data_IF_974857490772
#
_entry.id   IF_974857490772
#
_cell.length_a   1.000
_cell.length_b   1.000
_cell.length_c   1.000
_cell.angle_alpha   90.00
_cell.angle_beta   90.00
_cell.angle_gamma   90.00
#
_symmetry.space_group_name_H-M   'P 1'
#
loop_
_entity.id
_entity.type
_entity.pdbx_description
1 polymer ?
#
# COMPACT_ATOMS: atom_id res chain seq x y z
N UNK A 1 51.49 -30.27 62.27
CA UNK A 1 51.48 -29.14 61.06
C UNK A 1 50.87 -28.82 59.56
N UNK A 2 49.65 -28.74 59.61
CA UNK A 2 49.36 -27.16 59.59
C UNK A 2 50.23 -27.14 58.02
N UNK A 3 49.51 -26.90 57.27
CA UNK A 3 47.41 -26.33 56.69
C UNK A 3 47.75 -26.08 55.10
N UNK A 4 46.41 -26.51 54.49
CA UNK A 4 45.21 -25.56 53.78
C UNK A 4 45.52 -25.25 52.22
N UNK A 5 45.11 -26.00 51.07
CA UNK A 5 43.88 -25.27 50.47
C UNK A 5 44.56 -24.24 49.17
N UNK A 6 44.41 -24.83 47.79
CA UNK A 6 43.52 -24.10 46.85
C UNK A 6 42.81 -24.72 46.20
N UNK A 7 41.58 -24.83 45.82
CA UNK A 7 40.90 -25.43 45.05
C UNK A 7 40.20 -24.03 44.19
N UNK A 8 41.02 -24.52 42.54
CA UNK A 8 40.61 -23.40 41.72
C UNK A 8 39.27 -23.81 41.37
N UNK A 9 38.06 -23.18 41.41
CA UNK A 9 36.78 -23.40 40.98
C UNK A 9 36.87 -22.58 39.69
N UNK A 10 36.72 -23.41 38.70
CA UNK A 10 36.01 -23.03 37.37
C UNK A 10 34.77 -22.50 37.93
N UNK A 11 34.75 -21.80 37.59
CA UNK A 11 33.20 -20.91 37.50
C UNK A 11 32.71 -20.89 36.10
N UNK A 12 32.14 -22.40 36.11
CA UNK A 12 31.42 -22.85 34.80
C UNK A 12 29.83 -21.30 34.59
N UNK A 13 30.10 -20.33 34.35
CA UNK A 13 29.52 -19.55 33.93
C UNK A 13 28.47 -20.29 33.25
N UNK A 14 26.75 -20.10 33.53
CA UNK A 14 25.65 -20.66 32.93
C UNK A 14 25.70 -20.14 31.62
N UNK A 15 25.89 -20.73 30.57
CA UNK A 15 25.45 -20.22 29.19
C UNK A 15 24.41 -20.13 28.80
N UNK A 16 24.19 -19.09 28.87
CA UNK A 16 22.53 -18.25 28.70
C UNK A 16 21.87 -19.67 28.12
N UNK A 17 20.54 -20.63 28.56
CA UNK A 17 19.80 -21.37 27.61
C UNK A 17 19.22 -20.68 26.99
N UNK A 18 18.68 -21.61 25.98
CA UNK A 18 18.28 -21.30 25.11
C UNK A 18 16.57 -20.42 25.21
N UNK A 19 16.84 -19.15 25.42
CA UNK A 19 15.56 -17.84 25.28
C UNK A 19 15.53 -17.74 24.01
N UNK A 20 14.65 -17.63 23.47
CA UNK A 20 14.25 -17.59 22.18
C UNK A 20 14.17 -16.33 21.89
N UNK A 21 14.34 -15.87 20.86
CA UNK A 21 14.18 -13.96 20.73
C UNK A 21 13.22 -13.04 21.39
N UNK A 22 13.98 -12.12 21.50
CA UNK A 22 13.35 -11.30 23.11
C UNK A 22 12.08 -10.33 21.65
N UNK A 23 10.79 -10.48 22.30
CA UNK A 23 9.58 -9.35 21.53
C UNK A 23 10.04 -8.40 21.11
N UNK A 24 9.46 -7.73 20.07
CA UNK A 24 9.35 -6.47 19.47
C UNK A 24 9.41 -5.25 20.28
N UNK A 25 8.52 -5.00 21.53
CA UNK A 25 8.66 -4.14 22.11
C UNK A 25 9.74 -3.93 22.78
N UNK A 26 10.17 -5.32 23.17
CA UNK A 26 11.79 -4.93 24.28
C UNK A 26 12.76 -4.82 23.55
N UNK A 27 12.76 -5.29 21.89
CA UNK A 27 13.67 -4.93 21.50
C UNK A 27 13.96 -3.30 21.01
N UNK A 28 12.58 -2.71 21.04
CA UNK A 28 12.18 -1.90 20.42
C UNK A 28 13.14 -0.50 22.03
N UNK A 29 12.33 -0.95 23.10
CA UNK A 29 13.14 0.10 24.18
C UNK A 29 14.21 -0.58 24.35
N UNK A 30 15.12 -1.67 23.95
CA UNK A 30 16.69 -1.65 24.15
C UNK A 30 17.07 -0.42 23.04
N UNK A 31 16.11 -0.54 22.03
CA UNK A 31 16.74 -0.19 20.79
C UNK A 31 16.62 1.84 21.34
N UNK A 32 15.75 2.49 21.48
CA UNK A 32 15.44 3.28 22.22
C UNK A 32 16.49 3.42 23.44
N UNK A 33 16.03 2.83 24.27
CA UNK A 33 17.39 3.44 25.21
C UNK A 33 18.84 3.91 25.14
N UNK A 34 18.85 3.11 24.17
CA UNK A 34 20.85 3.82 23.20
C UNK A 34 20.96 4.20 22.24
N UNK A 35 19.38 5.30 21.87
CA UNK A 35 18.95 5.96 20.56
C UNK A 35 19.35 6.03 19.46
N UNK A 36 18.60 4.60 19.69
CA UNK A 36 19.05 3.84 17.95
C UNK A 36 20.31 3.40 17.10
N UNK A 37 21.60 3.49 18.19
CA UNK A 37 22.85 3.77 17.58
C UNK A 37 22.87 2.50 16.85
N UNK A 38 24.11 2.18 15.38
CA UNK A 38 24.09 1.73 14.59
C UNK A 38 24.76 0.28 15.02
N UNK A 39 25.65 0.44 15.70
CA UNK A 39 26.21 -0.87 16.29
C UNK A 39 24.88 -1.46 17.37
N UNK A 40 24.06 -1.05 17.85
CA UNK A 40 22.87 -1.69 18.76
C UNK A 40 22.06 -2.30 17.69
N UNK A 41 21.49 -1.19 16.78
CA UNK A 41 20.84 -1.86 16.00
C UNK A 41 21.66 -2.67 14.68
N UNK A 42 22.73 -2.83 14.52
CA UNK A 42 23.06 -4.10 14.36
C UNK A 42 23.18 -5.24 14.40
N UNK A 43 23.34 -5.51 15.82
CA UNK A 43 23.32 -6.54 16.67
C UNK A 43 22.03 -7.07 16.25
N UNK A 44 20.66 -6.46 16.73
CA UNK A 44 19.52 -6.85 16.48
C UNK A 44 18.88 -6.86 15.34
N UNK A 45 19.48 -6.48 14.01
CA UNK A 45 18.68 -6.63 12.60
C UNK A 45 18.20 -8.17 12.35
N UNK A 46 19.27 -9.11 12.61
CA UNK A 46 18.81 -10.23 12.53
C UNK A 46 17.81 -11.24 13.52
N UNK A 47 17.61 -11.05 14.26
CA UNK A 47 16.82 -11.23 15.19
C UNK A 47 15.56 -10.56 15.20
N UNK A 48 15.29 -9.00 14.35
CA UNK A 48 14.07 -8.31 13.91
C UNK A 48 13.92 -9.62 12.75
N UNK A 49 14.70 -9.45 11.37
CA UNK A 49 14.06 -10.17 10.37
C UNK A 49 13.39 -11.40 10.93
N UNK A 50 14.04 -12.40 11.86
CA UNK A 50 13.10 -13.74 11.96
C UNK A 50 11.63 -13.44 12.70
N UNK A 51 11.39 -11.96 13.21
CA UNK A 51 10.55 -11.43 14.01
C UNK A 51 9.48 -11.07 13.32
N UNK A 52 9.97 -10.89 11.30
CA UNK A 52 9.17 -9.60 10.65
C UNK A 52 7.75 -10.04 10.80
N UNK A 53 7.17 -11.23 10.74
CA UNK A 53 5.47 -11.28 10.57
C UNK A 53 5.24 -11.45 12.09
N UNK A 54 5.81 -11.05 12.71
CA UNK A 54 5.09 -10.65 14.29
C UNK A 54 5.01 -9.11 14.42
N UNK A 55 5.48 -8.51 13.69
CA UNK A 55 5.09 -6.86 13.82
C UNK A 55 3.71 -6.74 13.72
N UNK A 56 3.04 -6.13 14.99
CA UNK A 56 1.23 -5.57 14.64
C UNK A 56 1.35 -4.62 13.64
N UNK A 57 0.11 -4.11 13.11
CA UNK A 57 -0.25 -3.60 12.07
C UNK A 57 0.29 -1.72 12.65
N UNK A 58 -0.56 -1.58 13.64
CA UNK A 58 -0.63 -0.39 14.68
C UNK A 58 0.44 -0.36 14.93
N UNK A 59 1.49 -0.90 15.26
CA UNK A 59 3.33 -0.60 15.50
C UNK A 59 3.72 -0.07 14.60
N UNK A 60 3.35 -0.16 12.94
CA UNK A 60 4.31 -0.97 11.94
C UNK A 60 4.94 0.65 11.85
N UNK A 61 4.29 1.81 11.94
CA UNK A 61 4.48 3.17 11.30
C UNK A 61 5.74 3.68 12.20
N UNK A 62 5.57 3.53 13.39
CA UNK A 62 6.61 3.83 14.14
C UNK A 62 8.01 3.11 14.48
N UNK A 63 8.08 1.72 13.82
CA UNK A 63 8.89 0.83 13.36
C UNK A 63 9.61 1.72 12.40
N UNK A 64 8.87 1.87 11.21
CA UNK A 64 9.43 2.52 9.73
C UNK A 64 10.16 3.62 10.01
N UNK A 65 9.30 4.57 10.62
CA UNK A 65 9.97 6.19 11.12
C UNK A 65 11.13 5.95 12.22
N UNK A 66 11.34 4.96 12.56
CA UNK A 66 12.49 5.17 13.35
C UNK A 66 13.93 4.23 12.19
N UNK A 67 13.25 3.22 11.82
CA UNK A 67 14.75 3.23 10.49
C UNK A 67 14.63 3.95 10.01
N UNK A 68 14.22 4.56 9.22
CA UNK A 68 14.35 5.61 8.15
C UNK A 68 15.08 6.60 8.76
N UNK A 69 14.83 6.93 10.12
CA UNK A 69 15.41 8.49 10.72
C UNK A 69 17.13 7.60 10.75
N UNK A 70 17.25 6.01 11.23
CA UNK A 70 18.64 5.64 11.13
C UNK A 70 19.55 5.42 10.32
N UNK A 71 18.48 4.90 9.02
CA UNK A 71 19.30 4.97 7.92
C UNK A 71 19.59 6.34 6.91
N UNK A 72 19.16 7.02 7.18
CA UNK A 72 19.68 8.83 6.95
C UNK A 72 20.44 9.24 7.25
N UNK A 73 20.43 9.27 9.38
CA UNK A 73 21.89 9.37 9.75
C UNK A 73 22.84 8.69 10.13
N UNK A 74 22.65 7.68 9.69
CA UNK A 74 24.00 6.47 10.13
C UNK A 74 24.28 5.03 9.00
N UNK A 75 23.16 5.58 8.04
CA UNK A 75 23.21 4.15 7.16
C UNK A 75 24.41 3.90 6.32
N UNK A 76 25.72 4.54 6.19
CA UNK A 76 26.62 4.11 5.70
C UNK A 76 27.81 3.56 7.41
N UNK A 77 27.11 4.05 8.05
CA UNK A 77 28.06 3.03 9.14
C UNK A 77 27.28 1.63 9.87
N UNK A 78 26.88 1.41 8.97
CA UNK A 78 26.39 0.06 9.32
C UNK A 78 26.81 -1.15 8.14
N UNK A 79 27.94 -2.29 8.54
CA UNK A 79 28.29 -3.03 7.94
C UNK A 79 27.76 -3.71 7.22
N UNK A 80 28.02 -4.80 5.98
CA UNK A 80 27.42 -5.23 4.67
C UNK A 80 26.24 -6.17 5.76
N UNK A 81 26.67 -7.22 6.58
CA UNK A 81 25.49 -7.54 7.05
C UNK A 81 24.39 -7.06 7.22
N UNK A 82 24.71 -5.94 7.99
CA UNK A 82 23.47 -4.99 8.73
C UNK A 82 22.58 -4.51 7.77
N UNK A 83 23.28 -4.12 6.83
CA UNK A 83 22.56 -3.39 5.58
C UNK A 83 21.76 -4.46 4.68
N UNK A 84 22.28 -5.65 4.64
CA UNK A 84 21.61 -6.85 3.77
C UNK A 84 20.32 -7.60 4.69
N UNK A 85 20.84 -7.46 6.25
CA UNK A 85 19.48 -7.79 7.08
C UNK A 85 18.32 -6.60 6.80
N UNK A 86 18.88 -5.19 6.96
CA UNK A 86 18.07 -4.20 6.76
C UNK A 86 17.24 -4.56 5.48
N UNK A 87 17.77 -4.39 4.45
CA UNK A 87 16.89 -4.88 3.13
C UNK A 87 16.09 -5.98 3.23
N UNK A 88 16.11 -7.19 4.23
CA UNK A 88 15.24 -8.02 3.79
C UNK A 88 14.13 -7.20 5.05
N UNK A 89 14.68 -6.72 6.35
CA UNK A 89 13.46 -6.28 7.25
C UNK A 89 12.62 -5.34 6.51
N UNK A 90 13.26 -4.44 5.74
CA UNK A 90 12.42 -3.60 5.14
C UNK A 90 11.40 -4.07 4.12
N UNK A 91 12.06 -4.91 3.24
CA UNK A 91 10.99 -5.74 2.52
C UNK A 91 10.12 -6.79 2.58
N UNK A 92 9.83 -7.17 3.71
CA UNK A 92 9.20 -7.91 4.75
C UNK A 92 7.78 -7.25 5.84
N UNK A 93 8.13 -5.29 5.73
CA UNK A 93 7.49 -4.87 6.47
C UNK A 93 7.13 -3.80 4.94
N UNK A 94 7.16 -4.05 4.18
CA UNK A 94 7.11 -3.32 2.69
C UNK A 94 7.08 -1.61 2.81
N UNK A 95 8.23 -1.66 3.60
CA UNK A 95 8.95 -0.11 3.73
C UNK A 95 10.13 -0.07 2.45
N UNK A 96 9.39 0.07 1.65
CA UNK A 96 9.83 -0.02 0.07
C UNK A 96 11.12 1.12 -0.41
N UNK A 97 10.19 2.70 -0.03
CA UNK A 97 11.58 3.56 -0.23
C UNK A 97 13.21 3.42 0.93
N UNK A 98 13.04 2.66 2.00
CA UNK A 98 14.12 2.29 2.63
C UNK A 98 14.79 1.13 2.16
N UNK A 99 13.94 -0.36 1.66
CA UNK A 99 14.35 -0.98 1.19
C UNK A 99 15.39 -0.83 -0.55
N UNK A 100 14.76 0.30 -1.40
CA UNK A 100 15.52 0.59 -2.47
C UNK A 100 16.70 1.25 -2.05
N UNK A 101 16.66 2.58 -0.96
CA UNK A 101 17.44 2.90 -0.10
C UNK A 101 18.69 2.21 0.37
N UNK A 102 18.74 1.30 0.93
CA UNK A 102 19.28 0.32 0.87
C UNK A 102 20.04 -0.89 0.22
N UNK A 103 18.96 -0.84 -0.86
CA UNK A 103 19.65 -2.02 -2.05
C UNK A 103 20.67 -1.14 -2.70
N UNK A 104 20.37 0.01 -3.33
CA UNK A 104 21.21 0.83 -3.89
C UNK A 104 22.14 0.70 -3.50
N UNK A 105 22.42 1.22 -2.22
CA UNK A 105 23.55 1.63 -1.58
C UNK A 105 24.27 -0.02 -1.42
N UNK A 106 23.76 -1.21 -1.56
CA UNK A 106 24.57 -2.44 -1.34
C UNK A 106 24.76 -2.59 -3.14
N UNK A 107 24.19 -1.95 -3.83
CA UNK A 107 23.97 -2.45 -5.22
C UNK A 107 25.63 -1.73 -5.71
N UNK A 108 25.63 -0.77 -6.10
CA UNK A 108 26.22 0.48 -6.43
C UNK A 108 27.85 -0.28 -5.75
N UNK A 109 27.94 -0.81 -4.42
CA UNK A 109 29.13 -1.44 -3.71
C UNK A 109 29.45 -2.97 -4.62
N UNK A 110 28.43 -3.35 -5.09
CA UNK A 110 28.30 -4.93 -5.91
C UNK A 110 28.27 -5.82 -4.99
N UNK A 111 27.63 -5.47 -3.98
CA UNK A 111 27.48 -6.53 -3.00
C UNK A 111 26.38 -7.08 -2.82
N UNK A 112 25.05 -7.01 -3.47
CA UNK A 112 23.93 -7.72 -3.69
C UNK A 112 24.11 -9.03 -3.94
N UNK A 113 23.59 -9.87 -3.39
CA UNK A 113 23.48 -11.34 -3.64
C UNK A 113 21.82 -11.37 -4.45
N UNK A 114 21.75 -12.79 -4.64
CA UNK A 114 20.46 -13.15 -5.54
C UNK A 114 19.03 -12.39 -4.81
N UNK A 115 19.14 -12.89 -3.70
CA UNK A 115 18.00 -12.49 -2.55
C UNK A 115 17.67 -10.85 -2.25
N UNK A 116 18.68 -10.13 -2.12
CA UNK A 116 19.40 -8.84 -2.05
C UNK A 116 18.74 -8.12 -3.22
N UNK A 117 19.44 -8.43 -4.39
CA UNK A 117 18.73 -8.04 -5.48
C UNK A 117 17.03 -8.02 -6.05
N UNK A 118 16.29 -9.72 -5.84
CA UNK A 118 15.21 -9.53 -5.85
C UNK A 118 14.15 -8.63 -4.49
N UNK A 119 14.89 -8.66 -3.65
CA UNK A 119 13.97 -7.39 -2.78
C UNK A 119 14.33 -5.88 -3.65
N UNK A 120 15.27 -5.69 -4.30
CA UNK A 120 15.68 -4.33 -4.78
C UNK A 120 14.69 -4.26 -5.93
N UNK A 121 14.49 -5.30 -6.44
CA UNK A 121 13.40 -5.50 -8.16
C UNK A 121 12.26 -5.31 -6.77
N UNK A 122 11.56 -5.43 -6.66
CA UNK A 122 10.49 -5.91 -5.68
C UNK A 122 9.91 -4.21 -4.81
N UNK A 123 10.89 -3.68 -4.67
CA UNK A 123 10.81 -2.25 -4.38
C UNK A 123 10.94 -1.47 -5.05
N UNK A 124 11.02 -1.43 -5.78
CA UNK A 124 11.33 -0.77 -7.28
C UNK A 124 10.19 -0.91 -7.92
N UNK A 125 9.76 -1.75 -8.61
CA UNK A 125 8.13 -2.26 -8.84
C UNK A 125 7.28 -1.72 -8.26
N UNK A 126 7.40 -1.72 -6.80
CA UNK A 126 6.17 -1.62 -5.52
C UNK A 126 6.10 0.27 -5.41
N UNK A 127 6.94 0.86 -6.38
CA UNK A 127 7.07 1.74 -6.32
C UNK A 127 6.85 2.57 -7.72
N UNK A 128 6.38 2.34 -8.37
CA UNK A 128 6.05 2.56 -9.57
C UNK A 128 7.42 2.50 -10.46
N UNK A 129 8.48 2.58 -10.00
CA UNK A 129 10.39 2.81 -10.61
C UNK A 129 10.37 1.54 -11.58
N UNK A 130 9.33 1.13 -12.31
CA UNK A 130 9.51 -0.38 -13.06
C UNK A 130 10.70 -0.13 -14.10
N UNK A 131 11.20 1.11 -14.97
CA UNK A 131 12.31 0.83 -15.45
C UNK A 131 13.78 0.39 -14.74
N UNK A 132 13.84 0.89 -13.65
CA UNK A 132 14.63 0.79 -12.53
C UNK A 132 14.65 -0.49 -12.74
N UNK A 133 13.74 -1.53 -12.24
CA UNK A 133 13.46 -2.48 -11.86
C UNK A 133 13.80 -3.47 -12.85
N UNK A 134 13.68 -2.86 -13.95
CA UNK A 134 13.90 -3.96 -15.61
C UNK A 134 15.28 -3.99 -15.89
N UNK A 135 15.99 -2.68 -15.47
CA UNK A 135 17.56 -2.65 -15.62
C UNK A 135 18.20 -3.29 -14.60
N UNK A 136 17.75 -3.97 -13.24
CA UNK A 136 18.27 -4.47 -12.60
C UNK A 136 18.38 -6.41 -12.94
N UNK A 137 16.78 -6.34 -13.46
CA UNK A 137 16.52 -7.70 -14.15
C UNK A 137 17.19 -8.08 -15.26
N UNK A 138 17.56 -7.40 -15.72
CA UNK A 138 18.41 -7.34 -17.15
C UNK A 138 20.12 -7.85 -16.96
N UNK A 139 20.33 -6.96 -15.96
CA UNK A 139 21.95 -6.85 -15.82
C UNK A 139 22.14 -8.34 -15.10
N UNK A 140 20.68 -8.59 -13.88
CA UNK A 140 20.84 -10.43 -13.40
C UNK A 140 20.78 -11.25 -14.29
N UNK A 141 19.92 -11.34 -15.38
CA UNK A 141 20.46 -12.35 -16.02
C UNK A 141 21.39 -12.43 -16.88
N UNK A 142 22.16 -10.77 -17.09
CA UNK A 142 23.39 -11.18 -18.12
C UNK A 142 24.50 -12.01 -16.95
N UNK A 143 24.67 -11.81 -15.81
CA UNK A 143 25.58 -11.90 -14.97
C UNK A 143 24.89 -13.60 -14.38
N UNK A 144 23.73 -13.89 -14.10
CA UNK A 144 23.52 -15.14 -13.75
C UNK A 144 22.17 -16.04 -15.37
N UNK A 145 22.79 -16.08 -16.02
CA UNK A 145 22.31 -16.98 -17.56
C UNK A 145 21.34 -17.77 -17.59
N UNK A 146 22.27 -19.07 -16.76
CA UNK A 146 21.60 -20.18 -16.27
C UNK A 146 20.34 -20.30 -15.23
N UNK A 147 20.27 -19.11 -14.83
CA UNK A 147 18.66 -18.86 -13.66
C UNK A 147 17.46 -18.29 -14.85
N UNK A 148 16.94 -18.85 -14.77
CA UNK A 148 15.79 -18.65 -15.72
C UNK A 148 15.00 -17.45 -15.04
N UNK A 149 14.63 -17.53 -13.89
CA UNK A 149 13.90 -16.63 -13.01
C UNK A 149 14.24 -15.07 -13.13
N UNK A 150 15.27 -14.46 -13.44
CA UNK A 150 15.81 -13.32 -14.30
C UNK A 150 15.06 -12.79 -15.48
N UNK A 151 15.01 -13.59 -16.20
CA UNK A 151 14.50 -13.91 -17.27
C UNK A 151 12.85 -13.43 -17.42
N UNK A 152 12.10 -14.27 -16.41
CA UNK A 152 11.02 -14.06 -16.16
C UNK A 152 10.31 -13.19 -15.23
N UNK A 153 11.53 -12.80 -14.67
CA UNK A 153 11.03 -11.23 -13.78
C UNK A 153 11.17 -10.23 -14.91
N UNK A 154 11.85 -10.27 -16.08
CA UNK A 154 12.27 -9.32 -17.12
C UNK A 154 11.21 -9.68 -17.97
N UNK A 155 10.29 -10.38 -18.54
CA UNK A 155 9.09 -10.47 -19.20
C UNK A 155 7.92 -9.78 -18.42
N UNK A 156 7.74 -9.80 -17.15
CA UNK A 156 6.71 -9.57 -16.41
C UNK A 156 6.37 -7.96 -16.21
N UNK A 157 7.83 -7.60 -16.07
CA UNK A 157 8.38 -5.92 -15.56
C UNK A 157 7.94 -5.44 -17.10
N UNK A 158 8.35 -6.14 -17.94
CA UNK A 158 8.15 -5.22 -19.53
C UNK A 158 6.61 -5.73 -19.86
N UNK A 159 6.03 -6.35 -19.24
CA UNK A 159 3.96 -6.81 -19.72
C UNK A 159 3.48 -5.69 -18.28
N UNK A 160 4.16 -5.61 -17.49
CA UNK A 160 3.23 -4.40 -16.65
C UNK A 160 3.36 -3.12 -16.83
N UNK A 161 4.62 -3.13 -17.16
CA UNK A 161 4.88 -1.41 -18.08
C UNK A 161 4.14 -1.03 -19.02
N UNK A 162 4.01 -1.74 -19.75
CA UNK A 162 3.37 -1.93 -21.09
C UNK A 162 1.93 -1.96 -21.23
N UNK A 163 1.43 -2.67 -20.59
CA UNK A 163 -0.07 -2.71 -19.87
C UNK A 163 -0.53 -1.58 -18.96
N UNK A 164 0.19 -0.73 -17.84
CA UNK A 164 0.16 0.22 -17.38
C UNK A 164 0.54 1.48 -18.41
N UNK A 165 1.30 1.72 -19.18
CA UNK A 165 1.21 2.50 -20.11
C UNK A 165 0.29 2.73 -20.96
N UNK A 166 -0.54 1.85 -21.37
CA UNK A 166 -1.27 1.70 -22.21
C UNK A 166 -2.77 2.72 -21.99
N UNK A 167 -2.83 3.45 -23.33
CA UNK A 167 -4.37 4.58 -23.03
C UNK A 167 -5.27 4.28 -22.16
N UNK A 168 -5.65 3.44 -22.18
CA UNK A 168 -6.85 2.75 -21.34
C UNK A 168 -7.28 2.77 -19.90
N UNK A 169 -5.63 2.99 -19.41
CA UNK A 169 -4.91 3.19 -17.99
C UNK A 169 -4.55 4.34 -17.10
N UNK A 170 -5.47 5.41 -17.71
CA UNK A 170 -4.91 6.71 -17.39
C UNK A 170 -3.62 7.04 -17.91
N UNK A 171 -3.11 6.84 -18.93
CA UNK A 171 -1.54 7.04 -19.49
C UNK A 171 -1.30 9.17 -19.58
N UNK A 172 -0.57 9.08 -18.10
CA UNK A 172 -0.12 10.47 -17.93
C UNK A 172 0.39 11.10 -16.83
N UNK A 173 0.63 12.16 -16.80
CA UNK A 173 1.35 13.14 -15.64
C UNK A 173 -0.16 13.96 -14.58
N UNK A 174 -1.29 13.51 -14.83
CA UNK A 174 -2.44 13.98 -14.23
C UNK A 174 -2.74 13.25 -12.92
N UNK A 175 -1.78 12.47 -12.83
CA UNK A 175 -2.29 11.54 -11.50
C UNK A 175 -1.59 11.47 -10.48
N UNK A 176 -0.29 12.92 -10.70
CA UNK A 176 0.11 12.39 -9.36
C UNK A 176 0.25 14.20 -9.00
N UNK A 177 0.45 14.50 -7.52
CA UNK A 177 0.84 16.07 -7.19
C UNK A 177 2.16 15.72 -6.16
N UNK A 178 2.52 16.48 -5.66
CA UNK A 178 3.90 17.25 -4.89
C UNK A 178 4.38 15.71 -4.00
N UNK A 179 3.65 14.99 -3.23
CA UNK A 179 3.54 13.74 -2.50
C UNK A 179 2.83 12.83 -3.01
N UNK A 180 1.24 12.79 -3.64
CA UNK A 180 0.96 11.47 -3.96
C UNK A 180 1.26 10.66 -5.22
N UNK A 181 1.26 10.20 -5.93
CA UNK A 181 1.23 9.44 -6.90
C UNK A 181 -0.06 8.20 -6.88
N UNK A 182 -0.86 8.22 -7.94
CA UNK A 182 -2.09 7.54 -8.29
C UNK A 182 -1.32 5.99 -9.42
N UNK A 183 -1.11 5.09 -8.62
CA UNK A 183 -0.59 3.67 -9.64
C UNK A 183 -1.44 2.68 -10.04
N UNK A 184 -1.88 2.46 -11.50
CA UNK A 184 -2.84 0.96 -11.28
C UNK A 184 -2.30 0.10 -10.35
N UNK A 185 -3.40 -0.32 -10.09
CA UNK A 185 -3.20 -1.24 -8.63
C UNK A 185 -2.76 -2.71 -9.43
N UNK A 186 -1.41 -3.06 -9.35
CA UNK A 186 -1.31 -4.30 -9.96
C UNK A 186 -0.76 -5.19 -8.79
N UNK A 187 -0.52 -6.54 -8.91
CA UNK A 187 -0.22 -7.30 -8.38
C UNK A 187 0.70 -7.39 -7.09
N UNK A 188 2.22 -6.66 -7.38
CA UNK A 188 2.59 -6.83 -6.69
C UNK A 188 2.33 -5.75 -5.53
N UNK A 189 1.59 -4.78 -5.79
CA UNK A 189 0.91 -4.14 -4.42
C UNK A 189 0.50 -4.70 -3.47
N UNK A 190 0.27 -6.34 -3.45
CA UNK A 190 -1.08 -7.06 -2.63
C UNK A 190 -0.18 -6.83 -0.92
N UNK A 191 1.37 -6.75 -0.78
CA UNK A 191 2.08 -6.65 0.34
C UNK A 191 1.70 -5.37 1.32
N UNK A 192 1.78 -4.45 0.78
CA UNK A 192 1.28 -2.80 1.17
C UNK A 192 0.07 -3.32 1.45
N UNK A 193 -1.50 -3.50 0.73
CA UNK A 193 -2.45 -3.36 0.68
C UNK A 193 -2.57 -3.58 1.64
N UNK A 194 -2.14 -5.30 2.25
CA UNK A 194 -2.71 -5.87 3.26
C UNK A 194 -2.01 -5.40 4.66
N UNK A 195 -0.98 -4.46 4.37
CA UNK A 195 -0.49 -3.44 5.90
C UNK A 195 -1.69 -2.86 6.09
N UNK A 196 -2.42 -1.74 4.76
CA UNK A 196 -3.10 -0.90 5.10
C UNK A 196 -4.58 -1.19 4.86
N UNK A 197 -4.88 -1.98 4.73
CA UNK A 197 -6.16 -2.75 4.84
C UNK A 197 -6.34 -3.66 5.96
N UNK A 198 -5.73 -3.84 6.92
CA UNK A 198 -5.44 -4.75 8.36
C UNK A 198 -7.27 -4.39 8.86
N UNK A 199 -7.17 -3.04 9.19
CA UNK A 199 -8.61 -2.22 9.99
C UNK A 199 -9.83 -2.71 9.16
N UNK A 200 -10.57 -3.94 10.02
CA UNK A 200 -11.86 -4.50 9.29
C UNK A 200 -12.92 -3.60 9.12
N UNK A 201 -12.41 -2.52 9.60
CA UNK A 201 -13.65 -0.74 9.30
C UNK A 201 -13.45 -0.04 7.66
N UNK A 202 -12.43 -0.70 7.39
CA UNK A 202 -11.85 0.22 6.25
C UNK A 202 -12.78 -1.23 4.94
N UNK A 203 -12.69 -2.40 5.41
CA UNK A 203 -13.68 -3.39 4.83
C UNK A 203 -15.07 -3.53 4.41
N UNK A 204 -15.95 -2.78 5.85
CA UNK A 204 -17.25 -2.93 6.04
C UNK A 204 -17.47 -1.55 5.26
N UNK A 205 -16.70 -0.32 5.20
CA UNK A 205 -16.64 0.98 4.79
C UNK A 205 -17.23 0.98 3.52
N UNK A 206 -16.15 0.37 3.02
CA UNK A 206 -15.54 0.58 1.53
C UNK A 206 -17.11 -0.44 0.98
N UNK A 207 -17.46 -1.44 1.27
CA UNK A 207 -18.24 -2.51 1.17
C UNK A 207 -17.08 -3.46 0.17
N UNK A 208 -15.97 -3.65 0.81
CA UNK A 208 -15.11 -4.48 0.00
C UNK A 208 -15.19 -6.02 0.61
N UNK A 209 -14.45 -6.65 -0.02
CA UNK A 209 -14.19 -8.07 0.45
C UNK A 209 -13.17 -8.28 1.53
N UNK A 210 -13.66 -9.61 2.56
CA UNK A 210 -12.38 -9.53 3.62
C UNK A 210 -11.51 -10.69 3.04
N UNK A 211 -10.40 -10.60 2.77
CA UNK A 211 -9.26 -11.49 1.97
C UNK A 211 -8.84 -12.07 3.23
N UNK A 212 -8.93 -13.68 2.86
CA UNK A 212 -8.76 -14.77 3.70
C UNK A 212 -6.82 -14.97 3.22
N UNK A 213 -6.90 -14.76 2.47
CA UNK A 213 -5.51 -14.90 1.59
C UNK A 213 -4.78 -13.77 0.41
N UNK A 214 -3.23 -14.04 0.27
CA UNK A 214 -3.08 -12.95 -1.06
C UNK A 214 -4.01 -13.53 -1.72
N UNK A 215 -3.93 -15.12 -2.48
CA UNK A 215 -4.69 -15.45 -3.67
C UNK A 215 -6.25 -15.05 -3.59
N UNK A 216 -6.61 -14.85 -2.03
CA UNK A 216 -7.89 -14.56 -2.90
C UNK A 216 -7.82 -13.02 -3.41
N UNK A 217 -7.07 -12.07 -2.59
CA UNK A 217 -6.70 -10.65 -3.62
C UNK A 217 -6.43 -10.74 -4.33
N UNK A 218 -5.57 -11.71 -5.45
CA UNK A 218 -5.31 -11.57 -6.83
C UNK A 218 -6.39 -12.36 -7.42
N UNK A 219 -7.57 -12.95 -7.29
CA UNK A 219 -8.99 -13.37 -7.83
C UNK A 219 -9.21 -12.63 -7.99
N UNK A 220 -9.97 -11.05 -6.81
CA UNK A 220 -10.73 -9.99 -7.03
C UNK A 220 -10.00 -9.09 -8.03
N UNK A 221 -8.66 -8.80 -7.59
CA UNK A 221 -8.22 -7.56 -8.30
C UNK A 221 -8.06 -8.62 -9.66
N UNK A 222 -7.92 -9.28 -10.50
CA UNK A 222 -8.22 -10.46 -11.58
C UNK A 222 -9.93 -9.87 -12.02
N UNK A 223 -10.92 -10.39 -11.61
CA UNK A 223 -12.00 -10.15 -11.52
C UNK A 223 -12.61 -8.08 -11.85
N UNK A 224 -11.85 -7.39 -11.39
CA UNK A 224 -12.00 -6.24 -11.75
C UNK A 224 -11.32 -5.79 -12.96
N UNK A 225 -10.08 -6.57 -13.16
CA UNK A 225 -9.68 -5.81 -14.30
C UNK A 225 -10.32 -6.81 -15.30
N UNK A 226 -10.86 -7.99 -15.47
CA UNK A 226 -11.72 -8.82 -16.14
C UNK A 226 -13.03 -7.77 -16.84
N UNK A 227 -13.80 -7.36 -15.96
CA UNK A 227 -15.10 -6.49 -16.33
C UNK A 227 -14.36 -4.88 -16.93
N UNK A 228 -13.35 -4.54 -16.99
CA UNK A 228 -12.87 -3.18 -17.98
C UNK A 228 -13.42 -1.74 -17.90
N UNK A 229 -15.11 -2.05 -17.02
CA UNK A 229 -15.81 -0.71 -16.45
C UNK A 229 -14.53 0.44 -15.33
N UNK A 230 -13.98 -0.88 -14.49
CA UNK A 230 -13.59 -0.83 -13.04
C UNK A 230 -11.85 0.24 -13.15
N UNK A 231 -11.70 1.40 -13.01
CA UNK A 231 -10.40 1.60 -12.57
C UNK A 231 -9.83 1.50 -11.08
N UNK A 232 -8.83 1.12 -10.87
CA UNK A 232 -8.39 0.97 -9.49
C UNK A 232 -7.06 1.38 -9.52
N UNK A 233 -6.61 2.31 -8.28
CA UNK A 233 -4.97 2.86 -7.90
C UNK A 233 -4.71 2.32 -6.58
N UNK A 234 -3.57 2.00 -6.75
CA UNK A 234 -2.59 2.29 -5.25
C UNK A 234 -2.48 4.20 -5.08
N UNK A 235 -2.80 4.24 -4.06
CA UNK A 235 -2.41 5.79 -3.68
C UNK A 235 -1.27 5.79 -2.99
N UNK A 236 0.25 6.25 -4.00
CA UNK A 236 1.16 6.46 -3.72
C UNK A 236 1.98 7.03 -3.06
N UNK A 237 2.72 7.27 -1.73
CA UNK A 237 3.01 8.35 -1.42
C UNK A 237 4.57 8.60 -1.40
N UNK A 238 5.27 9.19 -2.22
CA UNK A 238 6.72 8.68 -2.38
C UNK A 238 7.32 8.44 -1.38
N UNK A 239 7.54 9.07 0.05
CA UNK A 239 8.00 8.45 1.24
C UNK A 239 7.64 6.97 1.72
N UNK A 240 6.46 7.28 1.43
CA UNK A 240 6.11 5.42 2.41
C UNK A 240 5.56 4.64 1.87
N UNK A 241 5.22 4.48 0.06
CA UNK A 241 4.67 3.76 -1.12
C UNK A 241 3.28 3.63 -0.70
N UNK A 242 2.63 2.59 -0.63
CA UNK A 242 1.27 2.33 -1.10
C UNK A 242 0.35 2.98 0.24
N UNK A 243 -0.73 3.68 0.32
CA UNK A 243 -1.06 4.02 1.73
C UNK A 243 -2.43 4.06 2.01
N UNK A 244 -2.90 3.34 0.50
CA UNK A 244 -4.64 3.14 0.29
C UNK A 244 -4.70 3.19 -1.38
N UNK A 245 -6.11 3.26 -1.22
CA UNK A 245 -6.36 2.82 -3.05
C UNK A 245 -7.54 3.76 -3.25
N UNK A 246 -7.75 4.17 -4.70
CA UNK A 246 -9.17 4.64 -4.84
C UNK A 246 -9.55 4.34 -6.20
N UNK A 247 -10.91 4.43 -6.51
CA UNK A 247 -11.64 3.33 -7.72
C UNK A 247 -12.47 4.02 -8.11
N UNK A 248 -12.76 4.36 -9.17
CA UNK A 248 -13.89 4.58 -10.15
C UNK A 248 -14.07 3.29 -11.21
N UNK A 249 -15.50 2.93 -11.01
CA UNK A 249 -16.65 2.55 -11.77
C UNK A 249 -17.26 3.51 -12.74
N UNK A 250 -17.01 3.55 -14.26
CA UNK A 250 -17.51 3.95 -15.04
C UNK A 250 -18.56 3.53 -16.44
N UNK A 251 -19.54 4.36 -16.30
CA UNK A 251 -20.11 4.26 -16.89
C UNK A 251 -21.35 5.14 -17.43
N UNK A 252 -21.40 4.86 -19.02
CA UNK A 252 -22.06 5.64 -19.86
C UNK A 252 -21.67 7.64 -19.63
N UNK A 253 -20.40 7.19 -19.59
CA UNK A 253 -19.83 8.98 -18.97
C UNK A 253 -20.28 9.18 -17.56
N UNK A 254 -20.80 8.51 -16.57
CA UNK A 254 -21.24 8.98 -15.51
C UNK A 254 -20.04 7.59 -14.45
N UNK A 255 -19.27 8.46 -13.86
CA UNK A 255 -18.77 7.75 -12.79
C UNK A 255 -19.45 7.54 -11.48
N UNK A 256 -18.80 6.37 -11.01
CA UNK A 256 -18.60 5.90 -9.61
C UNK A 256 -17.56 6.09 -8.65
N UNK A 257 -17.00 6.81 -7.80
CA UNK A 257 -16.07 6.38 -7.01
C UNK A 257 -16.06 6.28 -5.62
N UNK A 258 -14.90 5.40 -4.98
CA UNK A 258 -14.91 5.35 -3.61
C UNK A 258 -13.41 5.40 -3.75
N UNK A 259 -12.98 5.64 -1.96
CA UNK A 259 -11.36 5.58 -1.98
C UNK A 259 -11.49 5.27 -0.43
N UNK A 260 -9.82 4.59 0.13
CA UNK A 260 -9.63 4.26 1.16
C UNK A 260 -8.08 5.13 1.46
N UNK A 261 -7.59 5.24 2.91
CA UNK A 261 -6.55 5.29 3.14
C UNK A 261 -6.00 4.51 4.17
N UNK A 262 -5.08 3.98 4.61
CA UNK A 262 -4.87 3.15 5.77
C UNK A 262 -4.91 3.88 6.89
N UNK A 263 -4.34 3.37 8.60
CA UNK A 263 -4.87 4.07 9.28
C UNK A 263 -4.33 5.11 9.90
N UNK A 264 -2.50 4.86 9.32
CA UNK A 264 -1.38 5.57 9.40
C UNK A 264 -1.38 6.99 9.13
N UNK A 265 -2.30 6.65 7.89
CA UNK A 265 -2.10 7.78 6.84
C UNK A 265 -3.21 8.57 7.35
N UNK A 266 -4.52 8.63 7.97
CA UNK A 266 -6.12 9.01 7.98
C UNK A 266 -5.94 10.64 8.91
N UNK A 267 -6.48 11.56 8.35
CA UNK A 267 -6.25 12.87 8.80
C UNK A 267 -5.50 14.03 8.44
N UNK A 268 -4.53 13.22 7.47
CA UNK A 268 -3.39 14.04 7.15
C UNK A 268 -3.82 14.46 5.35
N UNK A 269 -5.18 14.80 5.16
CA UNK A 269 -5.66 14.97 3.96
C UNK A 269 -5.46 14.52 2.66
N UNK A 270 -4.41 13.03 2.61
CA UNK A 270 -4.47 12.28 1.23
C UNK A 270 -5.35 11.37 0.61
N UNK A 271 -6.66 11.72 1.64
CA UNK A 271 -8.04 10.91 0.67
C UNK A 271 -8.56 11.72 -0.44
N UNK A 272 -9.16 13.06 0.19
CA UNK A 272 -8.86 14.06 -0.87
C UNK A 272 -8.34 14.57 -1.92
N UNK A 273 -6.99 14.65 -1.58
CA UNK A 273 -6.15 14.83 -2.61
C UNK A 273 -5.67 13.78 -3.67
N UNK A 274 -5.76 12.48 -3.40
CA UNK A 274 -6.36 11.25 -4.31
C UNK A 274 -7.52 11.19 -5.08
N UNK A 275 -8.26 11.44 -4.53
CA UNK A 275 -9.85 11.30 -4.78
C UNK A 275 -9.82 12.51 -6.10
N UNK A 276 -9.13 13.53 -6.11
CA UNK A 276 -9.23 14.89 -6.87
C UNK A 276 -8.21 14.50 -7.88
N UNK A 277 -7.54 13.76 -7.43
CA UNK A 277 -6.05 13.23 -8.95
C UNK A 277 -7.77 12.11 -9.44
N UNK A 278 -7.85 11.59 -9.39
CA UNK A 278 -8.74 10.36 -9.52
C UNK A 278 -10.11 11.38 -10.87
N UNK A 279 -10.15 12.18 -10.23
CA UNK A 279 -11.44 12.72 -10.61
C UNK A 279 -11.14 13.87 -11.57
N UNK A 280 -10.16 14.69 -11.42
CA UNK A 280 -8.79 15.55 -12.63
C UNK A 280 -9.10 14.67 -13.84
N UNK A 281 -8.21 13.38 -13.76
CA UNK A 281 -7.77 12.52 -14.69
C UNK A 281 -9.08 12.29 -15.48
N UNK A 282 -10.14 11.47 -14.66
CA UNK A 282 -11.08 10.41 -15.22
C UNK A 282 -12.03 11.95 -16.14
N UNK A 283 -12.08 13.17 -15.54
CA UNK A 283 -12.76 14.20 -16.80
C UNK A 283 -12.01 14.26 -18.15
N UNK A 284 -10.83 14.26 -18.04
CA UNK A 284 -9.46 15.18 -18.88
C UNK A 284 -9.66 13.69 -19.69
N UNK A 285 -9.72 12.74 -19.73
CA UNK A 285 -9.27 11.42 -20.27
C UNK A 285 -10.52 10.38 -20.39
N UNK A 286 -11.16 10.88 -19.91
CA UNK A 286 -12.80 9.84 -19.96
C UNK A 286 -14.01 10.36 -20.36
N UNK A 287 -14.05 11.94 -20.81
CA UNK A 287 -14.85 12.61 -20.72
C UNK A 287 -15.86 12.46 -20.10
N UNK A 288 -15.31 12.23 -18.64
CA UNK A 288 -16.80 11.87 -17.46
C UNK A 288 -17.04 13.16 -17.14
N UNK A 289 -19.02 13.03 -17.49
CA UNK A 289 -19.76 14.42 -16.88
C UNK A 289 -19.86 14.03 -15.80
N UNK A 290 -20.41 13.52 -14.93
CA UNK A 290 -20.28 13.77 -13.76
C UNK A 290 -20.05 12.44 -12.74
N UNK A 291 -19.88 12.55 -11.42
CA UNK A 291 -19.39 11.51 -10.90
C UNK A 291 -20.50 11.35 -9.42
N UNK A 292 -20.46 10.46 -8.88
CA UNK A 292 -21.55 9.81 -7.93
C UNK A 292 -20.21 9.42 -6.78
N UNK A 293 -21.00 9.19 -5.56
CA UNK A 293 -20.40 8.89 -4.68
C UNK A 293 -21.69 8.27 -3.20
N UNK A 294 -21.08 7.83 -2.44
CA UNK A 294 -22.01 6.99 -1.42
C UNK A 294 -21.35 6.93 -0.45
N UNK A 295 -21.97 6.80 0.88
CA UNK A 295 -21.33 7.37 2.28
C UNK A 295 -22.01 6.66 2.90
N UNK A 296 -21.89 6.11 4.44
CA UNK A 296 -22.65 6.07 5.14
C UNK A 296 -23.01 7.40 6.14
N UNK A 297 -23.94 7.64 6.54
CA UNK A 297 -24.63 9.03 7.36
C UNK A 297 -23.86 9.36 8.77
N UNK A 298 -23.24 8.28 9.44
CA UNK A 298 -22.05 8.08 10.41
C UNK A 298 -20.85 8.65 9.91
N UNK A 299 -20.30 8.35 8.59
CA UNK A 299 -19.00 8.26 8.36
C UNK A 299 -18.72 10.00 8.12
N UNK A 300 -18.28 10.56 9.11
CA UNK A 300 -18.10 12.12 9.38
C UNK A 300 -16.95 12.02 8.37
N UNK A 301 -15.81 11.74 8.67
CA UNK A 301 -14.41 11.94 7.62
C UNK A 301 -15.08 12.19 6.45
N UNK A 302 -15.48 11.02 5.59
CA UNK A 302 -16.03 11.04 4.31
C UNK A 302 -16.79 11.56 3.73
N UNK A 303 -18.33 12.36 4.71
CA UNK A 303 -18.59 13.49 4.33
C UNK A 303 -18.42 14.97 3.96
N UNK A 304 -17.08 14.83 5.15
CA UNK A 304 -16.45 16.38 4.82
C UNK A 304 -15.50 16.53 3.94
N UNK A 305 -15.02 15.31 3.81
CA UNK A 305 -13.94 15.13 2.60
C UNK A 305 -15.14 15.41 1.38
N UNK A 306 -15.69 14.47 1.09
CA UNK A 306 -16.86 15.14 -0.40
C UNK A 306 -16.79 16.57 -0.35
N UNK A 307 -17.64 17.27 0.54
CA UNK A 307 -17.42 18.45 1.05
C UNK A 307 -16.84 19.31 0.44
N UNK A 308 -15.43 18.97 0.87
CA UNK A 308 -14.11 19.75 0.49
C UNK A 308 -14.07 19.40 -0.96
N UNK A 309 -14.02 18.27 -1.73
CA UNK A 309 -13.70 18.06 -2.90
C UNK A 309 -15.01 18.94 -4.18
N UNK A 310 -15.95 19.18 -3.02
CA UNK A 310 -17.10 20.13 -3.82
C UNK A 310 -18.17 18.83 -4.65
N UNK A 311 -18.48 17.97 -3.98
CA UNK A 311 -19.22 17.03 -3.80
C UNK A 311 -20.90 17.77 -3.42
N UNK A 312 -21.49 17.79 -3.91
CA UNK A 312 -23.19 18.00 -3.59
C UNK A 312 -24.14 17.21 -3.07
N UNK A 313 -24.65 17.59 -1.63
CA UNK A 313 -25.03 16.45 -0.84
C UNK A 313 -26.74 16.33 -1.72
N UNK A 314 -27.44 15.04 -2.32
CA UNK A 314 -28.41 14.90 -2.96
C UNK A 314 -29.57 15.19 -2.36
N UNK A 315 -29.52 14.86 -0.85
CA UNK A 315 -30.86 14.55 -0.08
C UNK A 315 -31.47 13.19 -0.58
N UNK A 316 -30.78 12.44 -0.95
CA UNK A 316 -30.90 10.88 -1.76
C UNK A 316 -30.25 10.00 -0.63
N UNK A 317 -31.27 8.98 -0.05
CA UNK A 317 -30.25 7.92 0.11
C UNK A 317 -31.03 6.60 -0.07
N UNK A 318 -30.54 5.48 0.37
CA UNK A 318 -30.91 4.09 -0.09
C UNK A 318 -32.43 4.04 0.15
N UNK A 319 -33.22 2.82 0.23
CA UNK A 319 -34.32 2.26 0.35
C UNK A 319 -33.99 1.44 1.83
N UNK A 320 -34.85 1.16 2.65
CA UNK A 320 -34.61 0.15 3.68
C UNK A 320 -34.02 -1.18 2.98
N UNK A 321 -33.05 -2.05 3.69
CA UNK A 321 -32.46 -1.89 5.18
C UNK A 321 -31.00 -0.52 4.76
N UNK A 322 -31.45 -0.08 3.41
CA UNK A 322 -29.83 0.45 3.42
C UNK A 322 -29.84 2.24 3.43
N UNK A 323 -31.33 3.14 4.35
CA UNK A 323 -31.43 3.92 4.74
C UNK A 323 -30.30 4.86 5.33
N UNK A 324 -28.92 4.27 5.45
CA UNK A 324 -28.01 5.10 6.46
C UNK A 324 -27.05 5.43 4.98
N UNK A 325 -27.17 4.68 3.86
CA UNK A 325 -26.21 4.93 2.87
C UNK A 325 -27.13 6.28 1.92
N UNK A 326 -26.31 7.63 1.88
CA UNK A 326 -26.43 8.96 1.57
C UNK A 326 -25.60 9.17 0.22
N UNK A 327 -26.20 9.63 -0.91
CA UNK A 327 -25.41 9.49 -2.34
C UNK A 327 -24.76 11.24 -2.48
N UNK A 328 -23.91 11.54 -3.14
CA UNK A 328 -23.29 12.81 -3.01
C UNK A 328 -22.83 12.80 -5.14
N UNK A 329 -23.07 13.98 -5.10
CA UNK A 329 -22.65 14.05 -6.67
C UNK A 329 -21.93 15.24 -7.20
N UNK A 330 -20.92 15.40 -8.17
CA UNK A 330 -20.18 16.24 -8.35
C UNK A 330 -20.16 16.55 -10.01
N UNK A 331 -20.49 17.49 -10.63
CA UNK A 331 -20.37 17.82 -11.94
C UNK A 331 -21.74 18.75 -11.82
N UNK A 332 -22.07 19.19 -13.50
CA UNK A 332 -22.76 20.26 -13.73
C UNK A 332 -24.19 20.49 -13.12
N UNK A 333 -25.06 21.40 -12.50
CA UNK A 333 -26.17 21.01 -12.52
C UNK A 333 -27.04 20.22 -13.00
N UNK A 334 -28.13 19.53 -12.50
CA UNK A 334 -29.37 19.11 -13.18
C UNK A 334 -30.41 18.71 -12.39
N UNK A 335 -31.59 18.32 -13.38
CA UNK A 335 -32.48 18.07 -12.56
C UNK A 335 -32.09 16.93 -11.65
N UNK A 336 -33.48 16.99 -10.34
CA UNK A 336 -33.60 15.80 -9.47
C UNK A 336 -33.90 14.19 -10.16
N UNK A 337 -35.01 14.76 -10.89
CA UNK A 337 -35.54 13.31 -11.70
C UNK A 337 -34.33 12.64 -12.69
N UNK A 338 -33.68 13.40 -12.96
CA UNK A 338 -32.14 13.02 -14.30
C UNK A 338 -31.47 12.01 -12.69
N UNK A 339 -30.84 12.77 -11.68
CA UNK A 339 -30.65 12.45 -10.90
C UNK A 339 -30.87 10.88 -10.56
N UNK A 340 -31.95 10.93 -10.00
CA UNK A 340 -32.50 9.58 -9.76
C UNK A 340 -32.87 8.10 -10.94
N UNK A 341 -33.25 8.64 -11.85
CA UNK A 341 -32.38 8.13 -12.92
C UNK A 341 -31.09 7.94 -13.14
N UNK A 342 -30.07 8.40 -13.38
CA UNK A 342 -28.62 7.94 -13.42
C UNK A 342 -28.30 7.01 -12.03
N UNK A 343 -28.86 7.38 -11.03
CA UNK A 343 -28.73 6.62 -9.93
C UNK A 343 -28.85 4.92 -9.94
N UNK A 344 -30.53 4.77 -10.37
CA UNK A 344 -30.81 3.61 -10.28
C UNK A 344 -29.52 2.63 -11.81
N UNK A 345 -29.79 3.40 -12.65
CA UNK A 345 -28.99 2.83 -13.92
C UNK A 345 -27.66 2.43 -13.43
N UNK A 346 -27.04 2.97 -12.61
CA UNK A 346 -25.74 3.18 -12.27
C UNK A 346 -26.00 1.85 -11.02
N UNK A 347 -26.89 1.84 -9.84
CA UNK A 347 -26.50 0.61 -9.04
C UNK A 347 -26.96 -0.59 -9.82
N UNK A 348 -27.88 -0.45 -10.72
CA UNK A 348 -28.06 -1.68 -11.99
C UNK A 348 -27.07 -2.22 -12.77
N UNK A 349 -26.26 -1.43 -12.96
CA UNK A 349 -25.19 -1.78 -13.72
C UNK A 349 -24.17 -2.37 -12.79
N UNK A 350 -23.92 -1.55 -11.56
CA UNK A 350 -22.82 -1.95 -10.86
C UNK A 350 -23.27 -3.71 -9.97
N UNK A 351 -24.45 -4.19 -10.32
CA UNK A 351 -25.15 -5.25 -9.44
C UNK A 351 -25.45 -4.80 -8.18
N UNK A 352 -25.51 -3.85 -7.29
CA UNK A 352 -25.89 -3.35 -6.17
C UNK A 352 -26.86 -3.90 -5.66
N UNK A 353 -27.16 -4.08 -4.51
CA UNK A 353 -28.26 -4.62 -4.23
C UNK A 353 -28.74 -3.31 -3.46
N UNK A 354 -28.56 -2.39 -3.04
CA UNK A 354 -28.88 -1.14 -2.83
C UNK A 354 -29.72 -0.57 -3.64
N UNK A 355 -31.22 -0.05 -3.24
CA UNK A 355 -32.21 0.44 -4.51
C UNK A 355 -32.34 1.95 -3.60
N UNK A 356 -32.70 3.21 -4.93
CA UNK A 356 -32.59 3.98 -4.59
C UNK A 356 -33.86 4.23 -3.71
N UNK A 357 -33.69 4.79 -2.38
CA UNK A 357 -35.62 5.39 -1.97
C UNK A 357 -36.61 5.83 -2.76
N UNK A 358 -36.07 7.05 -3.51
CA UNK A 358 -37.34 7.53 -3.85
C UNK A 358 -37.60 6.53 -5.54
N UNK A 359 -38.64 6.82 -5.80
CA UNK A 359 -39.09 5.86 -6.93
C UNK A 359 -38.84 6.60 -8.49
N UNK A 360 -38.58 5.99 -9.98
CA UNK A 360 -38.53 6.48 -11.18
C UNK A 360 -40.17 6.93 -11.44
N UNK A 361 -40.20 8.40 -11.55
CA UNK A 361 -41.62 8.88 -11.80
C UNK A 361 -41.76 8.52 -13.44
N UNK A 362 -42.98 7.58 -13.57
CA UNK A 362 -43.52 7.34 -14.87
C UNK A 362 -43.85 8.42 -15.66
N UNK A 363 -43.41 8.08 -16.89
CA UNK A 363 -42.88 9.60 -18.31
C UNK A 363 -44.00 9.87 -18.53
#
# INVERSE_FOLDING_TARGET
MFAMIANNEAACFPMPSDTGPAPLPRIWDELAACDWRPSALARRLPGLVRQAGTLAPRDRMDWLSRLHDVWNRYGWALGLSARAALLELAAAWSAWPLAVAVGESLHREHRLDGAGTKYLIDACTSLGDTDFAIHIAVSMQLAYPAQRVYAQIHRDLIAWRDWRDAPAQLAGAALEDKNLILEPLGHHHVASFAWQYDDPAIAELCCLPRFEDDASWHRWLESIYACGDQRIFAVMHREWGCIGCVSLILHCRIGFFFYWIGPDFQGAGFGPRAASLMLEGARQFFDMRCCYAKVYDFNSPSLKALARIGFDDLGICGAPPDNDQVFYRLGEPQSRERTVHDLHDLMDYMGSDIRIAMPLMSP
#
